data_IF_138737304393
#
_entry.id   IF_138737304393
#
_cell.length_a   1.000
_cell.length_b   1.000
_cell.length_c   1.000
_cell.angle_alpha   90.00
_cell.angle_beta   90.00
_cell.angle_gamma   90.00
#
_symmetry.space_group_name_H-M   'P 1'
#
loop_
_entity.id
_entity.type
_entity.pdbx_description
1 polymer ?
#
# COMPACT_ATOMS: atom_id res chain seq x y z
N UNK A 1 28.73 -30.68 -7.06
CA UNK A 1 27.82 -30.08 -5.92
C UNK A 1 27.79 -28.62 -5.68
N UNK A 2 27.09 -27.59 -6.35
CA UNK A 2 26.51 -26.60 -6.86
C UNK A 2 25.24 -25.86 -6.20
N UNK A 3 25.63 -25.53 -5.00
CA UNK A 3 24.68 -24.99 -3.56
C UNK A 3 24.39 -23.81 -4.30
N UNK A 4 23.33 -23.85 -5.24
CA UNK A 4 22.52 -22.49 -5.29
C UNK A 4 22.16 -21.91 -3.71
N UNK A 5 23.10 -20.30 -3.74
CA UNK A 5 23.02 -19.37 -2.42
C UNK A 5 21.48 -19.17 -3.13
N UNK A 6 21.01 -19.09 -2.02
CA UNK A 6 19.40 -18.46 -2.16
C UNK A 6 19.83 -16.94 -1.88
N UNK A 7 19.87 -16.03 -2.16
CA UNK A 7 19.71 -14.25 -1.95
C UNK A 7 18.65 -14.59 -1.44
N UNK A 8 18.35 -14.20 -0.41
CA UNK A 8 16.67 -13.49 0.52
C UNK A 8 17.22 -12.17 0.00
N UNK A 9 16.39 -11.78 -0.55
CA UNK A 9 16.59 -10.10 -1.02
C UNK A 9 15.99 -9.19 -0.22
N UNK A 10 16.80 -8.68 0.34
CA UNK A 10 16.62 -7.58 1.45
C UNK A 10 15.53 -6.53 1.41
N UNK A 11 15.02 -6.26 0.37
CA UNK A 11 13.62 -5.67 -0.07
C UNK A 11 12.36 -5.80 -0.10
N UNK A 12 12.29 -7.22 -0.05
CA UNK A 12 11.04 -7.52 0.18
C UNK A 12 10.68 -7.99 1.79
N UNK A 13 11.94 -7.95 2.89
CA UNK A 13 11.73 -7.92 4.32
C UNK A 13 11.55 -6.77 4.59
N UNK A 14 12.40 -5.47 4.02
CA UNK A 14 12.03 -4.16 4.33
C UNK A 14 10.21 -4.05 4.10
N UNK A 15 9.62 -4.30 2.89
CA UNK A 15 8.46 -3.66 2.60
C UNK A 15 7.58 -4.37 3.38
N UNK A 16 7.78 -5.76 3.88
CA UNK A 16 6.94 -7.06 5.22
C UNK A 16 7.38 -5.86 6.54
N UNK A 17 7.76 -5.35 6.89
CA UNK A 17 8.04 -4.69 8.30
C UNK A 17 7.51 -3.22 8.07
N UNK A 18 7.32 -3.08 7.11
CA UNK A 18 6.96 -1.55 6.96
C UNK A 18 5.39 -1.66 7.18
N UNK A 19 4.81 -2.53 6.36
CA UNK A 19 3.47 -3.05 6.20
C UNK A 19 3.49 -3.41 7.60
N UNK A 20 3.79 -4.06 8.35
CA UNK A 20 3.56 -4.75 9.87
C UNK A 20 3.63 -3.32 10.27
N UNK A 21 4.31 -2.79 10.56
CA UNK A 21 4.58 -1.21 11.16
C UNK A 21 3.06 -0.45 11.53
N UNK A 22 3.34 0.05 9.75
CA UNK A 22 2.14 0.77 9.69
C UNK A 22 0.38 -0.15 10.17
N UNK A 23 0.59 -1.23 9.85
CA UNK A 23 -0.79 -2.02 10.33
C UNK A 23 -1.18 -2.16 11.86
N UNK A 24 -0.15 -2.25 12.20
CA UNK A 24 -0.24 -2.24 13.47
C UNK A 24 -0.53 -0.93 14.58
N UNK A 25 0.10 -0.01 14.32
CA UNK A 25 -0.38 1.60 14.15
C UNK A 25 -1.59 1.83 13.97
N UNK A 26 -1.86 1.44 12.89
CA UNK A 26 -3.45 1.94 12.64
C UNK A 26 -4.99 1.03 13.37
N UNK A 27 -4.56 -0.28 13.67
CA UNK A 27 -5.27 -0.88 14.73
C UNK A 27 -5.52 -0.71 16.15
N UNK A 28 -4.29 0.40 16.61
CA UNK A 28 -4.39 0.78 17.87
C UNK A 28 -5.22 1.81 17.67
N UNK A 29 -5.21 2.88 16.67
CA UNK A 29 -6.08 3.89 16.78
C UNK A 29 -7.51 3.41 16.26
N UNK A 30 -8.12 2.25 15.88
CA UNK A 30 -9.18 1.74 15.60
C UNK A 30 -9.55 1.33 16.82
N UNK A 31 -11.33 1.17 17.08
CA UNK A 31 -12.23 0.66 17.82
C UNK A 31 -11.76 -0.72 17.56
N UNK A 32 -11.79 -1.38 18.81
CA UNK A 32 -12.03 -3.08 19.07
C UNK A 32 -12.81 -3.42 19.98
N UNK A 33 -14.25 -3.46 20.25
CA UNK A 33 -15.01 -3.99 21.25
C UNK A 33 -14.66 -5.32 21.73
N UNK A 34 -14.33 -5.93 20.99
CA UNK A 34 -14.01 -7.62 20.87
C UNK A 34 -12.62 -7.24 22.73
N UNK A 35 -11.97 -6.42 22.38
CA UNK A 35 -10.44 -6.55 23.10
C UNK A 35 -11.07 -5.03 24.39
N UNK A 36 -11.99 -4.88 24.13
CA UNK A 36 -12.63 -3.57 25.06
C UNK A 36 -11.35 -2.51 24.87
N UNK A 37 -11.00 -2.00 23.64
CA UNK A 37 -10.34 -0.84 23.12
C UNK A 37 -11.25 0.14 22.64
N UNK A 38 -11.47 1.72 23.31
CA UNK A 38 -12.29 2.57 22.51
C UNK A 38 -11.91 2.96 21.14
N UNK A 39 -10.32 3.09 20.65
CA UNK A 39 -9.96 3.48 20.47
C UNK A 39 -9.72 4.78 20.26
N UNK A 40 -8.69 5.34 19.16
CA UNK A 40 -8.74 7.14 19.19
C UNK A 40 -9.55 7.54 17.96
N UNK A 41 -10.88 7.95 18.48
CA UNK A 41 -11.27 8.58 16.94
C UNK A 41 -11.09 9.95 17.26
N UNK A 42 -10.36 11.17 17.98
CA UNK A 42 -9.98 12.07 17.81
C UNK A 42 -8.99 12.37 17.24
N UNK A 43 -7.70 11.85 17.14
CA UNK A 43 -6.66 11.13 16.57
C UNK A 43 -7.38 11.29 15.22
N UNK A 44 -7.96 9.94 14.87
CA UNK A 44 -8.45 9.72 13.44
C UNK A 44 -9.12 11.21 13.04
N UNK A 45 -9.86 12.01 13.68
CA UNK A 45 -10.62 13.34 13.01
C UNK A 45 -9.63 14.44 12.81
N UNK A 46 -8.54 14.34 13.44
CA UNK A 46 -7.73 15.49 13.90
C UNK A 46 -6.42 14.68 11.92
N UNK A 47 -6.14 13.54 12.10
CA UNK A 47 -5.34 13.52 11.20
C UNK A 47 -6.28 13.13 9.49
N UNK A 48 -7.48 13.22 9.81
CA UNK A 48 -8.34 13.25 8.36
C UNK A 48 -8.67 14.89 7.89
N UNK A 49 -8.37 15.44 8.60
CA UNK A 49 -8.41 16.96 8.66
C UNK A 49 -7.30 18.09 8.09
N UNK A 50 -5.79 17.03 8.42
CA UNK A 50 -4.37 17.28 7.75
C UNK A 50 -4.64 17.29 6.02
N UNK A 51 -4.46 18.00 5.46
CA UNK A 51 -3.99 18.16 3.82
C UNK A 51 -2.91 18.22 3.03
N UNK A 52 -2.18 18.30 3.88
CA UNK A 52 -0.38 18.34 3.85
C UNK A 52 0.47 17.22 4.59
N UNK A 53 1.69 16.86 4.00
CA UNK A 53 2.98 16.88 4.99
C UNK A 53 3.30 16.69 5.73
N UNK A 54 3.63 17.86 5.48
CA UNK A 54 3.62 18.42 6.86
C UNK A 54 2.78 19.04 8.40
N UNK A 55 1.18 18.92 8.00
CA UNK A 55 0.48 18.82 8.99
C UNK A 55 0.02 17.48 9.36
N UNK A 56 0.55 16.38 8.37
CA UNK A 56 0.41 15.19 9.25
C UNK A 56 1.51 14.96 9.88
N UNK A 57 3.10 15.45 9.66
CA UNK A 57 4.19 15.19 10.51
C UNK A 57 4.06 15.74 11.70
N UNK A 58 2.87 16.74 12.21
CA UNK A 58 3.04 17.66 13.09
C UNK A 58 2.22 17.06 14.12
N UNK A 59 1.23 15.91 13.63
CA UNK A 59 0.49 15.15 14.62
C UNK A 59 1.07 14.00 15.68
N UNK A 60 0.82 13.84 16.42
CA UNK A 60 1.50 13.05 17.44
C UNK A 60 1.39 12.00 17.24
N UNK A 61 0.45 11.55 16.66
CA UNK A 61 0.54 9.93 16.51
C UNK A 61 0.99 9.64 15.68
N UNK A 62 1.54 10.66 14.27
CA UNK A 62 2.33 9.86 13.40
C UNK A 62 3.77 10.22 13.58
N UNK A 63 4.32 11.47 14.68
CA UNK A 63 5.30 11.05 15.40
C UNK A 63 5.65 9.97 15.93
N UNK A 64 4.41 9.32 16.67
CA UNK A 64 5.13 7.99 17.63
C UNK A 64 5.26 7.19 16.45
N UNK A 65 4.73 6.61 15.18
CA UNK A 65 4.90 5.82 14.50
C UNK A 65 6.71 5.77 13.56
N UNK A 66 6.59 7.42 13.50
CA UNK A 66 8.44 7.66 12.70
C UNK A 66 9.34 7.16 14.25
N UNK A 67 9.16 7.51 15.28
CA UNK A 67 9.63 7.22 16.76
C UNK A 67 10.00 5.81 16.89
N UNK A 68 9.30 5.30 16.69
CA UNK A 68 9.09 3.64 16.76
C UNK A 68 9.78 2.80 14.96
N UNK A 69 9.84 3.51 14.33
CA UNK A 69 10.46 3.73 13.10
C UNK A 69 12.26 3.78 13.17
N UNK A 70 12.49 5.16 13.68
CA UNK A 70 13.53 5.31 13.59
C UNK A 70 14.71 4.49 14.91
N UNK A 71 14.14 4.15 15.98
CA UNK A 71 14.52 3.30 17.14
C UNK A 71 14.92 1.96 16.20
N UNK A 72 14.15 1.46 15.37
CA UNK A 72 14.86 0.11 14.48
C UNK A 72 15.88 0.13 13.45
N UNK A 73 15.84 1.24 12.88
CA UNK A 73 16.88 1.74 12.01
C UNK A 73 18.22 2.73 12.16
N UNK A 74 19.49 2.01 11.61
CA UNK A 74 20.83 2.10 11.83
C UNK A 74 20.90 2.47 10.07
N UNK A 75 20.36 3.61 9.75
CA UNK A 75 19.72 3.96 8.61
C UNK A 75 20.51 5.62 7.98
N UNK A 76 21.04 5.91 6.98
CA UNK A 76 21.58 7.06 6.81
C UNK A 76 20.40 8.06 6.88
N UNK A 77 20.38 9.58 7.16
CA UNK A 77 19.38 10.42 7.53
C UNK A 77 18.83 11.27 6.08
N UNK A 78 19.46 10.64 5.18
CA UNK A 78 18.56 11.21 3.72
C UNK A 78 17.81 10.11 3.46
N UNK A 79 17.84 8.74 3.31
CA UNK A 79 16.76 7.07 3.54
C UNK A 79 16.28 7.77 4.54
N UNK A 80 16.49 7.98 5.32
CA UNK A 80 15.20 8.32 6.78
C UNK A 80 14.45 9.67 6.68
N UNK A 81 14.95 10.68 5.77
CA UNK A 81 13.65 11.43 5.07
C UNK A 81 13.05 11.12 4.47
N UNK A 82 13.26 10.33 3.49
CA UNK A 82 12.12 9.88 2.11
C UNK A 82 11.33 8.97 2.58
N UNK A 83 11.78 8.20 3.61
CA UNK A 83 11.02 7.08 4.18
C UNK A 83 9.99 7.71 5.21
N UNK A 84 10.00 8.96 6.13
CA UNK A 84 9.48 9.46 7.10
C UNK A 84 8.18 10.34 6.42
N UNK A 85 8.37 11.05 5.17
CA UNK A 85 7.61 11.40 4.05
C UNK A 85 6.52 10.39 4.31
N UNK A 86 6.95 8.90 3.68
CA UNK A 86 6.29 8.39 2.72
C UNK A 86 5.38 7.45 4.10
N UNK A 87 5.82 7.45 5.19
CA UNK A 87 5.15 6.72 6.34
C UNK A 87 3.97 7.75 6.99
N UNK A 88 4.33 8.50 6.45
CA UNK A 88 3.37 10.26 7.02
C UNK A 88 1.91 10.10 6.03
N UNK A 89 2.46 10.37 4.23
CA UNK A 89 1.66 9.63 3.35
C UNK A 89 0.78 8.59 3.85
N UNK A 90 1.23 7.46 4.45
CA UNK A 90 0.27 6.62 4.45
C UNK A 90 -0.52 6.53 5.90
N UNK A 91 0.30 7.03 6.46
CA UNK A 91 -0.93 7.34 7.90
C UNK A 91 -2.00 8.24 7.77
N UNK A 92 -1.76 9.42 6.66
CA UNK A 92 -3.00 9.85 6.49
C UNK A 92 -3.38 9.61 5.20
N UNK A 93 -3.29 8.59 4.38
CA UNK A 93 -4.19 7.85 3.77
C UNK A 93 -5.26 6.98 4.69
N UNK A 94 -4.11 5.90 5.78
CA UNK A 94 -5.24 4.69 6.73
C UNK A 94 -6.33 5.58 7.45
N UNK A 95 -5.73 6.56 7.89
CA UNK A 95 -6.68 7.40 8.61
C UNK A 95 -8.21 7.68 7.84
N UNK A 96 -8.38 7.27 7.00
CA UNK A 96 -9.83 7.12 6.71
C UNK A 96 -10.46 5.60 5.97
N UNK A 97 -9.53 4.57 6.77
CA UNK A 97 -9.75 3.38 6.66
C UNK A 97 -10.62 2.80 7.95
N UNK A 98 -11.91 2.13 7.76
CA UNK A 98 -12.62 1.69 9.15
C UNK A 98 -12.81 0.44 9.09
N UNK A 99 -12.14 -0.37 7.78
CA UNK A 99 -12.76 -1.97 7.83
C UNK A 99 -11.78 -2.54 6.87
N UNK A 100 -11.26 -3.43 7.26
CA UNK A 100 -10.40 -4.60 6.83
C UNK A 100 -11.45 -5.20 5.56
N UNK A 101 -10.31 -5.42 4.62
CA UNK A 101 -10.77 -5.72 3.36
C UNK A 101 -10.04 -7.25 3.18
N UNK A 102 -10.38 -8.52 3.34
CA UNK A 102 -9.68 -9.65 2.91
C UNK A 102 -9.81 -10.37 1.81
N UNK A 103 -11.00 -9.82 0.91
CA UNK A 103 -11.54 -10.73 -0.39
C UNK A 103 -10.75 -10.18 -1.46
N UNK A 104 -10.49 -8.97 -1.77
CA UNK A 104 -9.97 -8.10 -3.12
C UNK A 104 -8.76 -7.20 -2.62
N UNK A 105 -7.88 -7.23 -3.55
CA UNK A 105 -6.81 -6.15 -3.78
C UNK A 105 -7.23 -4.70 -4.10
N UNK A 106 -6.73 -3.41 -3.08
CA UNK A 106 -7.51 -2.27 -3.87
C UNK A 106 -7.80 -2.33 -5.40
N UNK A 107 -6.39 -2.37 -6.14
CA UNK A 107 -6.86 -2.84 -7.32
C UNK A 107 -8.26 -2.86 -8.12
N UNK A 108 -8.06 -4.69 -7.53
CA UNK A 108 -8.94 -5.08 -8.33
C UNK A 108 -10.77 -4.78 -7.35
N UNK A 109 -10.93 -4.25 -6.01
CA UNK A 109 -11.87 -3.51 -5.89
C UNK A 109 -12.61 -2.65 -6.89
N UNK A 110 -11.53 -1.90 -7.39
CA UNK A 110 -11.67 -0.21 -7.82
C UNK A 110 -12.41 -0.62 -9.25
N UNK A 111 -11.56 -1.74 -9.55
CA UNK A 111 -12.08 -2.09 -10.92
C UNK A 111 -13.47 -2.33 -12.23
N UNK A 112 -13.51 -2.89 -13.33
CA UNK A 112 -14.79 -3.41 -13.33
C UNK A 112 -15.24 -5.12 -12.60
N UNK A 113 -16.88 -4.99 -12.41
CA UNK A 113 -16.99 -6.37 -11.67
C UNK A 113 -16.96 -7.26 -12.80
N UNK A 114 -16.88 -6.92 -14.43
CA UNK A 114 -17.05 -8.08 -15.32
C UNK A 114 -15.67 -7.39 -16.38
N UNK A 115 -14.61 -8.08 -16.51
CA UNK A 115 -13.29 -7.71 -17.74
C UNK A 115 -14.34 -7.01 -18.74
N UNK A 116 -13.70 -5.73 -18.84
CA UNK A 116 -13.98 -4.92 -20.27
C UNK A 116 -15.04 -4.07 -19.43
N UNK A 117 -16.10 -4.51 -19.14
CA UNK A 117 -17.32 -3.54 -18.83
C UNK A 117 -16.95 -2.00 -17.68
N UNK A 118 -15.96 -1.12 -18.81
CA UNK A 118 -16.24 -0.30 -17.70
C UNK A 118 -17.30 0.67 -17.03
N UNK A 119 -18.52 0.56 -17.50
CA UNK A 119 -19.48 1.00 -16.92
C UNK A 119 -19.92 0.38 -15.47
N UNK A 120 -19.69 -0.41 -15.51
CA UNK A 120 -18.94 -1.28 -13.97
C UNK A 120 -18.29 -0.89 -12.97
N UNK A 121 -17.41 -0.18 -13.32
CA UNK A 121 -15.99 0.35 -12.71
C UNK A 121 -16.15 1.30 -11.64
N UNK A 122 -15.95 0.80 -9.98
CA UNK A 122 -16.42 1.76 -9.18
C UNK A 122 -14.91 2.90 -9.12
N UNK A 123 -14.25 2.65 -9.87
CA UNK A 123 -13.40 3.80 -10.25
C UNK A 123 -13.31 4.08 -11.91
N UNK A 124 -13.15 4.48 -12.62
CA UNK A 124 -13.69 5.18 -14.24
C UNK A 124 -12.17 4.87 -14.52
N UNK A 125 -11.73 4.36 -15.74
CA UNK A 125 -10.67 4.15 -16.07
C UNK A 125 -9.77 5.89 -16.30
N UNK A 126 -10.06 6.72 -16.86
CA UNK A 126 -9.47 8.09 -16.54
C UNK A 126 -9.76 8.80 -15.20
N UNK A 127 -9.87 8.35 -13.99
CA UNK A 127 -9.98 8.60 -12.64
C UNK A 127 -8.34 7.95 -12.28
N UNK A 128 -8.58 6.28 -12.68
CA UNK A 128 -7.21 5.52 -12.55
C UNK A 128 -6.10 6.20 -13.26
N UNK A 129 -6.03 6.32 -14.08
CA UNK A 129 -4.97 6.95 -15.32
C UNK A 129 -4.44 8.05 -14.26
N UNK A 130 -5.14 9.28 -14.12
CA UNK A 130 -5.18 10.18 -13.05
C UNK A 130 -4.16 9.82 -11.82
N UNK A 131 -4.70 8.93 -11.34
CA UNK A 131 -3.79 8.65 -9.45
C UNK A 131 -2.57 7.30 -10.34
N UNK A 132 -2.61 6.52 -11.78
CA UNK A 132 -1.16 6.06 -11.97
C UNK A 132 -0.16 7.53 -12.62
N UNK A 133 -0.66 9.05 -12.72
CA UNK A 133 0.06 9.67 -12.92
C UNK A 133 0.61 10.30 -11.64
N UNK A 134 0.27 10.18 -10.48
CA UNK A 134 0.53 10.99 -9.48
C UNK A 134 1.85 10.69 -8.94
N UNK A 135 2.61 12.02 -8.90
CA UNK A 135 3.95 11.01 -8.53
C UNK A 135 4.66 12.33 -7.23
N UNK A 136 3.96 13.42 -6.75
CA UNK A 136 4.19 14.37 -6.11
C UNK A 136 3.40 13.44 -4.78
N UNK A 137 4.00 13.62 -3.41
CA UNK A 137 2.90 13.34 -1.90
C UNK A 137 2.00 13.98 -1.86
N UNK A 138 1.55 14.78 -2.30
CA UNK A 138 0.52 15.69 -1.96
C UNK A 138 -0.75 15.67 -3.08
N UNK A 139 0.03 14.99 -4.60
CA UNK A 139 -1.12 14.27 -5.32
C UNK A 139 -2.17 12.26 -4.73
N UNK A 140 -0.75 12.11 -4.58
CA UNK A 140 -0.50 10.58 -3.84
C UNK A 140 -1.76 11.10 -2.74
N UNK A 141 -1.25 11.48 -1.62
CA UNK A 141 -2.46 11.83 -0.22
C UNK A 141 -3.80 12.61 -0.82
N UNK A 142 -3.87 13.02 -2.16
CA UNK A 142 -5.45 13.30 -2.60
C UNK A 142 -5.89 12.39 -3.06
N UNK A 143 -5.28 11.71 -4.04
CA UNK A 143 -5.66 10.29 -4.86
C UNK A 143 -6.03 9.76 -4.21
N UNK A 144 -5.26 8.97 -3.22
CA UNK A 144 -5.74 7.68 -2.19
C UNK A 144 -6.62 8.04 -1.38
N UNK A 145 -6.81 9.49 -0.84
CA UNK A 145 -7.85 9.62 0.33
C UNK A 145 -9.29 9.50 -0.74
N UNK A 146 -9.38 9.94 -1.59
CA UNK A 146 -10.25 10.02 -2.74
C UNK A 146 -10.52 8.44 -3.04
N UNK A 147 -9.52 7.65 -3.83
CA UNK A 147 -9.94 6.17 -3.72
C UNK A 147 -10.54 5.35 -2.54
N UNK A 148 -10.00 5.32 -1.63
CA UNK A 148 -10.55 5.11 -0.27
C UNK A 148 -11.71 5.08 0.22
N UNK A 149 -12.13 6.58 -0.11
CA UNK A 149 -13.53 7.18 0.08
C UNK A 149 -14.55 6.51 -0.71
N UNK A 150 -14.06 6.26 -2.49
CA UNK A 150 -14.67 5.59 -3.81
C UNK A 150 -14.99 4.08 -2.70
N UNK A 151 -14.36 3.53 -2.39
CA UNK A 151 -14.03 1.79 -1.73
C UNK A 151 -15.31 2.18 -0.41
N UNK A 152 -15.82 3.05 0.15
CA UNK A 152 -16.49 3.01 1.26
C UNK A 152 -15.72 2.93 2.76
N UNK A 153 -14.55 3.47 2.55
CA UNK A 153 -13.66 2.92 3.48
C UNK A 153 -13.20 1.96 3.95
N UNK A 154 -13.48 0.51 2.74
CA UNK A 154 -13.43 -0.55 3.54
C UNK A 154 -12.12 -0.84 2.58
N UNK A 155 -11.05 -1.27 2.67
CA UNK A 155 -9.75 -1.69 1.60
C UNK A 155 -8.95 -2.79 2.08
N UNK A 156 -8.25 -3.53 1.47
CA UNK A 156 -7.33 -4.37 1.53
C UNK A 156 -5.69 -3.81 2.24
N UNK A 157 -5.76 -3.68 4.07
CA UNK A 157 -4.89 -2.89 4.65
C UNK A 157 -2.94 -2.90 3.53
N UNK A 158 -3.09 -4.34 3.86
CA UNK A 158 -1.66 -4.72 3.35
C UNK A 158 -1.22 -3.75 1.91
N UNK A 159 -2.34 -4.30 1.42
CA UNK A 159 -1.85 -4.05 -0.55
C UNK A 159 -1.92 -1.82 -0.27
N UNK A 160 -3.16 -1.91 0.49
CA UNK A 160 -2.60 -0.33 0.38
C UNK A 160 -1.54 0.63 1.05
N UNK A 161 -0.98 -0.38 2.10
CA UNK A 161 -0.40 0.22 2.57
C UNK A 161 0.96 0.51 1.51
N UNK A 162 1.77 -0.82 1.06
CA UNK A 162 2.47 -0.99 -0.10
C UNK A 162 2.32 -0.01 -0.98
N UNK A 163 0.85 -0.06 -1.49
CA UNK A 163 0.96 1.02 -2.75
C UNK A 163 1.05 2.06 -2.74
N UNK A 164 0.62 2.53 -1.41
CA UNK A 164 0.89 4.04 -0.99
C UNK A 164 1.97 4.89 -0.64
N UNK A 165 2.84 3.55 -0.04
CA UNK A 165 4.35 3.98 0.61
C UNK A 165 5.31 4.14 -0.86
N UNK A 166 5.12 3.16 -1.85
CA UNK A 166 6.15 3.18 -2.39
C UNK A 166 5.97 4.15 -3.98
N UNK A 167 4.15 4.43 -3.64
CA UNK A 167 3.44 5.16 -5.28
C UNK A 167 4.80 6.61 -5.68
N UNK A 168 4.77 7.57 -4.62
CA UNK A 168 5.71 9.03 -4.86
C UNK A 168 6.95 8.44 -5.67
N UNK A 169 7.29 9.72 -6.34
CA UNK A 169 8.86 9.76 -6.93
C UNK A 169 9.56 9.94 -5.69
N UNK A 170 10.74 9.30 -5.77
CA UNK A 170 11.75 9.90 -4.96
C UNK A 170 13.30 10.97 -5.26
N UNK A 171 12.75 11.98 -6.25
CA UNK A 171 13.65 12.33 -6.81
C UNK A 171 14.88 13.32 -5.74
N UNK A 172 14.31 13.40 -4.28
CA UNK A 172 15.84 13.80 -3.60
C UNK A 172 16.35 12.72 -2.21
N UNK A 173 16.91 12.09 -3.39
CA UNK A 173 17.52 11.07 -2.83
C UNK A 173 19.05 10.71 -3.44
N UNK A 174 19.78 9.53 -2.82
CA UNK A 174 20.82 9.31 -3.63
C UNK A 174 20.20 8.36 -4.96
N UNK A 175 21.43 8.69 -6.10
CA UNK A 175 20.59 7.75 -7.26
C UNK A 175 20.02 6.14 -6.79
N UNK A 176 21.10 5.07 -6.28
CA UNK A 176 20.70 4.13 -6.02
C UNK A 176 19.29 4.07 -5.32
N UNK A 177 18.78 4.70 -4.44
CA UNK A 177 17.75 4.71 -3.68
C UNK A 177 16.63 5.21 -4.58
N UNK A 178 16.85 6.44 -5.71
CA UNK A 178 15.81 6.69 -6.50
C UNK A 178 15.65 6.01 -7.63
N UNK A 179 16.33 4.84 -7.77
CA UNK A 179 16.19 3.98 -8.78
C UNK A 179 15.32 3.06 -8.66
N UNK A 180 15.77 2.62 -7.16
CA UNK A 180 14.82 1.10 -5.70
C UNK A 180 13.12 1.54 -6.28
N UNK A 181 13.11 2.90 -5.45
CA UNK A 181 11.93 3.23 -4.87
C UNK A 181 11.12 3.85 -6.60
N UNK A 182 11.57 4.06 -7.54
CA UNK A 182 10.85 4.27 -8.79
C UNK A 182 10.33 3.50 -9.36
N UNK A 183 11.28 2.20 -9.37
CA UNK A 183 11.44 1.15 -10.22
C UNK A 183 9.89 0.10 -9.59
N UNK A 184 10.02 -0.03 -8.28
CA UNK A 184 9.29 -0.56 -7.05
C UNK A 184 7.44 0.21 -7.28
N UNK A 185 7.84 1.73 -7.40
CA UNK A 185 6.35 2.26 -7.61
C UNK A 185 5.84 1.91 -9.18
N UNK A 186 6.71 1.47 -10.03
CA UNK A 186 6.58 1.36 -11.74
C UNK A 186 5.90 0.18 -11.20
N UNK A 187 6.42 -1.19 -10.97
CA UNK A 187 6.30 -2.89 -10.39
C UNK A 187 4.40 -2.64 -9.71
N UNK A 188 4.59 -1.93 -9.10
CA UNK A 188 2.79 -1.62 -8.35
C UNK A 188 1.85 -1.23 -9.27
N UNK A 189 2.78 0.09 -10.02
CA UNK A 189 1.35 0.49 -11.15
C UNK A 189 0.80 -0.40 -11.93
N UNK A 190 1.91 -1.37 -12.63
CA UNK A 190 1.92 -2.51 -13.56
C UNK A 190 0.88 -3.14 -13.34
N UNK A 191 1.04 -4.05 -11.00
CA UNK A 191 0.15 -4.80 -10.81
C UNK A 191 -1.37 -4.22 -10.75
N UNK A 192 -1.02 -2.93 -10.50
CA UNK A 192 -2.46 -2.44 -10.40
C UNK A 192 -3.28 -2.64 -11.56
N UNK A 193 -2.54 -2.09 -12.39
CA UNK A 193 -3.38 -1.89 -14.17
C UNK A 193 -4.17 -3.43 -14.04
N UNK A 194 -3.18 -4.70 -14.12
CA UNK A 194 -3.53 -5.64 -14.36
C UNK A 194 -4.75 -6.06 -13.29
N UNK A 195 -4.64 -6.36 -12.20
CA UNK A 195 -5.63 -6.28 -11.23
C UNK A 195 -6.98 -5.64 -11.21
N UNK A 196 -6.97 -4.28 -11.78
CA UNK A 196 -7.69 -3.38 -11.72
C UNK A 196 -8.73 -4.27 -13.10
N UNK A 197 -8.37 -4.90 -14.32
CA UNK A 197 -8.96 -5.06 -15.19
C UNK A 197 -9.16 -6.85 -15.30
N UNK A 198 -9.02 -7.27 -14.05
CA UNK A 198 -8.99 -8.68 -13.98
C UNK A 198 -8.29 -9.88 -14.88
N UNK A 199 -7.36 -9.10 -15.89
CA UNK A 199 -6.33 -9.39 -16.64
C UNK A 199 -5.35 -10.60 -16.26
N UNK A 200 -5.32 -11.31 -15.44
CA UNK A 200 -4.55 -12.35 -15.13
C UNK A 200 -3.85 -12.12 -13.82
N UNK A 201 -3.18 -12.50 -12.91
CA UNK A 201 -2.01 -12.29 -11.66
C UNK A 201 -0.91 -12.19 -12.44
N UNK A 202 -0.33 -10.77 -12.51
CA UNK A 202 1.38 -11.00 -12.52
C UNK A 202 1.83 -11.75 -11.76
N UNK A 203 2.86 -12.59 -11.88
CA UNK A 203 4.01 -13.00 -10.94
C UNK A 203 3.57 -14.00 -9.90
N UNK A 204 2.57 -14.78 -9.49
CA UNK A 204 2.30 -15.56 -8.86
C UNK A 204 3.36 -16.96 -9.63
N UNK A 205 4.63 -17.59 -9.52
CA UNK A 205 5.08 -18.32 -10.18
C UNK A 205 4.10 -19.70 -9.95
N UNK A 206 2.74 -20.01 -11.00
CA UNK A 206 2.45 -21.49 -10.74
C UNK A 206 3.68 -22.63 -11.08
N UNK A 207 3.39 -22.98 -9.71
CA UNK A 207 4.50 -24.28 -9.87
C UNK A 207 3.08 -24.87 -10.86
N UNK A 208 3.26 -26.00 -11.95
CA UNK A 208 2.11 -27.01 -12.87
C UNK A 208 2.00 -27.55 -12.10
N UNK A 209 0.26 -27.69 -11.62
CA UNK A 209 -0.32 -29.02 -10.69
C UNK A 209 0.11 -30.08 -12.01
N UNK A 210 0.65 -30.47 -11.53
CA UNK A 210 0.93 -32.14 -12.08
C UNK A 210 0.03 -32.87 -12.89
N UNK A 211 -0.29 -33.26 -14.16
CA UNK A 211 -0.88 -34.11 -14.68
C UNK A 211 -2.20 -34.77 -13.84
N UNK A 212 -3.35 -34.46 -13.75
CA UNK A 212 -4.42 -35.37 -13.63
C UNK A 212 -4.23 -36.80 -14.89
N UNK A 213 -4.18 -37.58 -14.51
CA UNK A 213 -4.34 -39.09 -14.72
C UNK A 213 -5.66 -39.07 -14.80
N UNK A 214 -6.10 -39.01 -15.84
CA UNK A 214 -7.08 -39.76 -16.24
C UNK A 214 -7.40 -40.79 -17.17
N UNK A 215 -7.33 -42.24 -16.20
CA UNK A 215 -7.35 -43.86 -16.60
C UNK A 215 -8.58 -43.93 -16.75
N UNK A 216 -9.19 -43.81 -18.53
CA UNK A 216 -10.13 -44.13 -18.76
C UNK A 216 -10.37 -45.55 -18.45
N UNK A 217 -11.77 -45.51 -18.32
CA UNK A 217 -12.43 -46.87 -17.77
C UNK A 217 -12.41 -47.73 -19.23
N UNK A 218 -12.32 -49.24 -19.19
CA UNK A 218 -12.62 -50.15 -20.01
C UNK A 218 -12.67 -51.88 -19.45
#
# INVERSE_FOLDING_TARGET
>A
MNGQSKKHSPDKKHSADIVKLAQSWWQVLQPDPERGKKGNKGALAQLRRCHSIPELLLEPFVQNLIQSYCQDSAVDNTILKNQILRLALVCGVLALVREKDTEKSVARRIGPEKGGDESTALCKPIRFSRLLRAESLEECLRGFRRLVKLMGNKVNIADLIEGVFYWPKSDECSQSQREYYNKRAEDIRIKWVFQYWDAGKLGEDDEPEGPTNEIEKE
#
